data_IF_546267952822
#
_entry.id   IF_546267952822
#
_cell.length_a   1.000
_cell.length_b   1.000
_cell.length_c   1.000
_cell.angle_alpha   90.00
_cell.angle_beta   90.00
_cell.angle_gamma   90.00
#
_symmetry.space_group_name_H-M   'P 1'
#
loop_
_entity.id
_entity.type
_entity.pdbx_description
1 polymer ?
#
# COMPACT_ATOMS: atom_id res chain seq x y z
N UNK A 1 -29.60 10.08 -1.25
CA UNK A 1 -28.74 9.05 -1.10
C UNK A 1 -28.18 8.49 -0.50
N UNK A 2 -28.17 6.79 -0.42
CA UNK A 2 -27.24 6.38 0.19
C UNK A 2 -26.25 6.10 -0.14
N UNK A 3 -25.08 5.76 0.71
CA UNK A 3 -23.73 5.53 0.19
C UNK A 3 -23.40 4.23 0.95
N UNK A 4 -22.82 3.82 0.15
CA UNK A 4 -22.34 2.27 1.10
C UNK A 4 -20.41 1.77 0.65
N UNK A 5 -19.77 1.18 1.37
CA UNK A 5 -18.64 0.66 1.00
C UNK A 5 -18.86 -0.51 0.48
N UNK A 6 -18.03 -0.53 -0.78
CA UNK A 6 -18.81 -1.95 -1.64
C UNK A 6 -17.15 -3.30 -1.66
N UNK A 7 -16.03 -2.55 -0.97
CA UNK A 7 -15.14 -3.46 -1.03
C UNK A 7 -13.89 -2.59 -0.81
N UNK A 8 -12.97 -3.25 -0.19
CA UNK A 8 -11.88 -2.66 0.62
C UNK A 8 -10.27 -4.11 0.00
N UNK A 9 -9.62 -2.72 0.00
CA UNK A 9 -8.18 -3.53 -0.34
C UNK A 9 -7.01 -3.05 0.68
N UNK A 10 -6.70 -3.34 1.77
CA UNK A 10 -5.78 -3.17 2.79
C UNK A 10 -3.94 -3.46 2.53
N UNK A 11 -3.50 -2.86 2.00
CA UNK A 11 -1.68 -3.00 1.86
C UNK A 11 -1.24 -2.56 3.00
N UNK A 12 -0.67 -3.29 3.77
CA UNK A 12 -0.19 -2.80 5.11
C UNK A 12 1.17 -4.24 5.74
N UNK A 13 1.31 -3.58 7.26
CA UNK A 13 2.66 -4.73 7.67
C UNK A 13 2.16 -6.25 7.85
N UNK A 14 0.70 -6.12 8.19
CA UNK A 14 0.15 -7.54 8.26
C UNK A 14 -0.10 -8.19 6.90
N UNK A 15 0.27 -7.64 5.86
CA UNK A 15 -0.09 -8.12 4.14
C UNK A 15 -1.18 -7.36 3.41
N UNK A 16 -1.35 -7.97 2.90
CA UNK A 16 -1.83 -7.48 1.39
C UNK A 16 -3.55 -8.35 1.28
N UNK A 17 -4.80 -7.47 1.36
CA UNK A 17 -6.12 -8.31 1.21
C UNK A 17 -6.59 -8.09 2.52
N UNK A 18 -7.74 -8.42 2.41
CA UNK A 18 -8.85 -8.68 3.03
C UNK A 18 -8.41 -10.24 4.45
N UNK A 19 -7.99 -10.51 3.81
CA UNK A 19 -7.73 -12.30 4.52
C UNK A 19 -6.36 -12.01 5.27
N UNK A 20 -5.52 -11.71 4.81
CA UNK A 20 -3.95 -11.04 5.14
C UNK A 20 -4.54 -9.86 6.43
N UNK A 21 -5.39 -8.95 6.78
CA UNK A 21 -5.99 -8.37 7.33
C UNK A 21 -6.51 -8.72 8.42
N UNK A 22 -7.45 -9.57 8.69
CA UNK A 22 -7.92 -10.46 9.43
C UNK A 22 -7.66 -11.54 10.04
N UNK A 23 -6.42 -12.21 9.37
CA UNK A 23 -5.64 -13.14 10.19
C UNK A 23 -4.68 -12.36 11.24
N UNK A 24 -4.24 -10.96 10.46
CA UNK A 24 -2.81 -10.12 11.37
C UNK A 24 -3.98 -9.84 12.35
N UNK A 25 -5.21 -9.11 12.37
CA UNK A 25 -5.80 -8.91 13.51
C UNK A 25 -5.86 -9.39 14.68
N UNK A 26 -6.35 -11.23 14.23
CA UNK A 26 -6.30 -12.04 15.22
C UNK A 26 -4.71 -12.30 15.71
N UNK A 27 -3.53 -11.75 16.03
CA UNK A 27 -1.98 -12.02 15.77
C UNK A 27 -1.95 -13.21 15.16
N UNK A 28 -2.59 -13.70 14.54
CA UNK A 28 -1.75 -15.10 13.80
C UNK A 28 -0.64 -14.99 12.90
N UNK A 29 -0.48 -13.20 12.23
CA UNK A 29 0.61 -13.30 11.70
C UNK A 29 1.46 -12.43 12.15
N UNK A 30 2.84 -12.31 11.96
CA UNK A 30 4.06 -11.35 12.22
C UNK A 30 3.92 -10.08 11.12
N UNK A 31 4.12 -8.87 11.54
CA UNK A 31 3.83 -7.89 10.98
C UNK A 31 5.23 -7.59 10.13
N UNK A 32 5.51 -7.32 9.31
CA UNK A 32 6.85 -7.00 8.31
C UNK A 32 7.34 -5.62 9.13
N UNK A 33 8.08 -6.25 9.80
CA UNK A 33 9.38 -4.99 10.89
C UNK A 33 10.62 -5.04 10.50
N UNK A 34 10.89 -3.57 9.78
CA UNK A 34 12.70 -3.52 9.77
C UNK A 34 12.96 -2.68 10.34
N UNK A 35 14.17 -3.00 11.26
CA UNK A 35 14.27 -2.27 12.90
C UNK A 35 15.46 -1.09 11.59
N UNK A 36 15.45 0.07 12.10
CA UNK A 36 16.32 1.32 11.74
C UNK A 36 16.58 2.47 12.81
N UNK A 37 17.94 2.50 12.83
CA UNK A 37 17.97 3.46 13.94
C UNK A 37 18.07 4.82 13.18
N UNK A 38 17.20 5.96 13.69
CA UNK A 38 16.59 7.14 13.23
C UNK A 38 17.01 7.88 14.11
N UNK A 39 17.74 9.02 13.44
CA UNK A 39 18.05 9.84 13.85
C UNK A 39 16.92 11.17 14.77
N UNK A 40 16.70 10.94 16.13
CA UNK A 40 15.71 12.06 17.04
C UNK A 40 16.30 13.29 17.51
N UNK A 41 15.27 13.86 18.27
CA UNK A 41 16.17 15.57 18.63
C UNK A 41 16.55 14.83 20.34
N UNK A 42 16.82 13.45 20.29
CA UNK A 42 17.51 13.46 21.88
C UNK A 42 18.44 11.93 21.17
N UNK A 43 18.83 12.19 20.03
CA UNK A 43 20.15 11.58 19.62
C UNK A 43 19.63 10.30 18.60
N UNK A 44 20.47 9.13 18.28
CA UNK A 44 20.14 7.86 17.47
C UNK A 44 19.29 7.06 18.05
N UNK A 45 17.84 6.40 17.59
CA UNK A 45 16.70 5.48 18.28
C UNK A 45 17.14 4.29 17.38
N UNK A 46 17.03 3.33 17.96
CA UNK A 46 16.59 1.75 17.02
C UNK A 46 14.86 1.85 17.37
N UNK A 47 14.32 1.36 16.04
CA UNK A 47 13.15 1.57 16.31
C UNK A 47 12.12 0.94 15.01
N UNK A 48 11.69 -0.05 15.29
CA UNK A 48 10.65 -1.00 14.57
C UNK A 48 9.74 0.12 13.64
N UNK A 49 10.42 0.16 12.32
CA UNK A 49 9.69 0.23 10.83
C UNK A 49 8.62 -0.97 10.43
N UNK A 50 7.59 -0.33 10.26
CA UNK A 50 6.40 -1.18 9.68
C UNK A 50 6.54 -0.83 8.48
N UNK A 51 7.09 -1.89 7.60
CA UNK A 51 6.79 -2.13 6.01
C UNK A 51 5.45 -2.37 5.50
N UNK A 52 4.88 -2.01 3.96
CA UNK A 52 3.96 -2.63 3.84
C UNK A 52 3.90 -3.20 3.02
N UNK A 53 3.55 -4.71 3.11
CA UNK A 53 3.44 -5.74 1.86
C UNK A 53 3.05 -5.64 0.46
N UNK A 54 4.05 -5.11 -0.41
CA UNK A 54 3.43 -4.81 -1.59
C UNK A 54 3.36 -5.95 -2.72
N UNK A 55 3.70 -6.86 -2.28
CA UNK A 55 3.43 -8.18 -3.58
C UNK A 55 2.48 -8.72 -4.33
N UNK A 56 2.49 -8.93 -5.34
CA UNK A 56 1.66 -9.98 -6.10
C UNK A 56 0.44 -8.79 -7.17
N UNK A 57 1.00 -7.36 -7.09
CA UNK A 57 0.81 -6.58 -8.21
C UNK A 57 0.81 -6.90 -9.56
N UNK A 58 2.12 -8.27 -9.93
CA UNK A 58 2.11 -8.27 -10.79
C UNK A 58 0.71 -9.53 -11.61
N UNK A 59 -0.14 -9.64 -10.69
CA UNK A 59 -1.19 -10.09 -10.90
C UNK A 59 -2.06 -9.63 -12.00
N UNK A 60 -2.17 -7.76 -12.17
CA UNK A 60 -2.86 -7.12 -12.73
C UNK A 60 -2.00 -6.07 -13.85
N UNK A 61 -0.38 -5.74 -13.11
CA UNK A 61 -0.42 -5.35 -14.32
C UNK A 61 1.22 -5.88 -15.11
N UNK A 62 1.45 -5.85 -16.20
CA UNK A 62 2.79 -6.28 -16.89
C UNK A 62 3.98 -6.02 -16.05
N UNK A 63 4.82 -7.25 -15.50
CA UNK A 63 6.37 -6.70 -14.73
C UNK A 63 6.99 -5.65 -15.43
N UNK A 64 7.14 -5.69 -16.75
CA UNK A 64 7.91 -4.71 -17.55
C UNK A 64 7.28 -3.08 -17.19
N UNK A 65 5.75 -2.72 -16.69
CA UNK A 65 5.76 -1.71 -16.36
C UNK A 65 5.47 -1.37 -15.04
N UNK A 66 5.48 -2.45 -14.37
CA UNK A 66 6.15 -2.40 -12.28
C UNK A 66 7.40 -1.83 -12.32
N UNK A 67 8.49 -2.10 -13.33
CA UNK A 67 9.89 -1.77 -13.01
C UNK A 67 9.99 -0.12 -13.37
N UNK A 68 9.33 0.40 -13.53
CA UNK A 68 9.01 2.28 -13.60
C UNK A 68 7.65 2.59 -12.79
N UNK A 69 7.40 1.79 -11.85
CA UNK A 69 6.00 2.33 -10.81
C UNK A 69 7.33 2.71 -9.52
N UNK A 70 6.99 3.14 -8.99
CA UNK A 70 8.01 3.30 -7.82
C UNK A 70 7.22 2.51 -6.35
N UNK A 71 7.37 2.60 -5.56
CA UNK A 71 6.93 1.80 -4.49
C UNK A 71 5.72 2.68 -3.87
N UNK A 72 5.75 3.67 -3.47
CA UNK A 72 4.24 4.30 -3.21
C UNK A 72 3.49 3.97 -4.00
N UNK A 73 3.48 4.45 -5.25
CA UNK A 73 2.51 4.18 -6.46
C UNK A 73 1.88 2.24 -6.32
N UNK A 74 3.41 1.59 -6.32
CA UNK A 74 2.59 0.58 -6.33
C UNK A 74 1.90 -0.14 -4.80
N UNK A 75 2.15 0.16 -4.03
CA UNK A 75 1.15 0.19 -2.73
C UNK A 75 -0.51 0.62 -2.92
N UNK A 76 -0.31 1.84 -3.65
CA UNK A 76 -1.70 2.47 -3.94
C UNK A 76 -2.29 1.85 -5.03
N UNK A 77 -1.97 1.20 -6.03
CA UNK A 77 -2.40 0.41 -7.11
C UNK A 77 -2.36 -1.00 -6.30
N UNK A 78 -1.79 -1.71 -5.71
CA UNK A 78 -2.11 -3.02 -5.13
C UNK A 78 -3.95 -2.70 -4.34
N UNK A 79 -3.26 -1.49 -3.35
CA UNK A 79 -5.03 -1.43 -2.48
C UNK A 79 -5.82 -1.12 -3.49
N UNK A 80 -5.69 -0.47 -4.27
CA UNK A 80 -7.03 -0.14 -5.45
C UNK A 80 -7.55 -1.33 -5.99
N UNK A 81 -6.12 -2.14 -6.64
CA UNK A 81 -7.35 -3.48 -7.60
C UNK A 81 -7.78 -4.47 -6.50
N UNK A 82 -7.11 -4.45 -5.33
CA UNK A 82 -7.52 -5.69 -4.25
C UNK A 82 -9.43 -4.70 -3.84
N UNK A 83 -9.06 -3.93 -3.85
CA UNK A 83 -11.03 -3.12 -3.65
C UNK A 83 -11.71 -3.42 -4.22
N UNK A 84 -11.01 -3.20 -5.58
CA UNK A 84 -12.27 -3.50 -6.91
C UNK A 84 -12.60 -4.93 -6.80
N UNK A 85 -11.86 -5.31 -6.53
CA UNK A 85 -11.75 -7.86 -6.44
C UNK A 85 -12.63 -7.44 -5.06
N UNK A 86 -12.60 -7.32 -4.16
CA UNK A 86 -13.25 -7.80 -3.28
C UNK A 86 -14.65 -6.97 -3.69
N UNK A 87 -15.17 -6.07 -3.49
CA UNK A 87 -16.04 -5.39 -4.24
C UNK A 87 -16.71 -6.32 -5.25
N UNK A 88 -16.63 -7.17 -6.05
CA UNK A 88 -16.70 -7.71 -7.53
C UNK A 88 -17.05 -6.84 -8.30
N UNK A 89 -16.73 -5.71 -8.43
CA UNK A 89 -17.37 -4.78 -9.50
C UNK A 89 -16.45 -4.54 -10.86
N UNK A 90 -17.08 -4.39 -11.95
CA UNK A 90 -16.24 -4.40 -13.21
C UNK A 90 -16.78 -2.51 -13.92
N UNK A 91 -15.63 -1.94 -14.15
CA UNK A 91 -16.23 -0.84 -14.40
C UNK A 91 -15.94 -0.71 -15.93
N UNK A 92 -17.30 -1.11 -16.70
CA UNK A 92 -17.68 -0.66 -17.57
C UNK A 92 -17.65 0.83 -18.53
N UNK A 93 -18.20 1.49 -17.49
CA UNK A 93 -18.08 3.01 -18.30
C UNK A 93 -17.55 3.78 -17.10
N UNK A 94 -16.08 4.30 -17.43
CA UNK A 94 -15.22 4.81 -16.60
C UNK A 94 -14.95 6.05 -16.60
N UNK A 95 -16.46 6.67 -17.36
CA UNK A 95 -16.74 8.06 -17.33
C UNK A 95 -17.51 8.35 -15.96
N UNK A 96 -18.26 7.35 -15.48
CA UNK A 96 -18.91 7.57 -14.09
C UNK A 96 -18.00 6.85 -12.30
N UNK A 97 -16.67 7.12 -13.08
CA UNK A 97 -16.02 6.89 -12.17
C UNK A 97 -15.33 7.82 -11.96
N UNK A 98 -14.92 8.35 -10.50
CA UNK A 98 -14.36 9.18 -9.67
C UNK A 98 -12.95 8.67 -8.64
N UNK A 99 -11.98 9.45 -8.87
CA UNK A 99 -10.66 8.65 -8.22
C UNK A 99 -10.40 9.73 -6.85
N UNK A 100 -10.29 10.07 -5.37
CA UNK A 100 -9.87 10.96 -4.58
C UNK A 100 -8.82 9.98 -3.86
N UNK A 101 -7.59 10.57 -4.45
CA UNK A 101 -6.59 9.94 -3.31
C UNK A 101 -5.60 10.98 -2.33
N UNK A 102 -5.31 10.41 -1.28
CA UNK A 102 -4.39 11.40 -0.24
C UNK A 102 -3.52 10.44 0.27
N UNK A 103 -2.54 11.54 1.03
CA UNK A 103 -1.55 10.71 1.04
C UNK A 103 -0.67 11.98 2.12
N UNK A 104 -0.26 11.77 3.57
CA UNK A 104 0.67 12.89 4.02
C UNK A 104 1.97 13.33 3.70
N UNK A 105 2.96 12.38 3.23
CA UNK A 105 4.32 12.57 2.53
C UNK A 105 4.66 12.45 1.34
N UNK A 106 4.05 11.77 0.72
CA UNK A 106 3.84 11.24 -0.85
C UNK A 106 5.11 10.17 -1.01
N UNK A 107 5.23 10.26 -2.29
CA UNK A 107 6.41 9.12 -2.45
C UNK A 107 7.76 9.63 -1.80
N UNK A 108 7.95 10.31 -0.63
CA UNK A 108 9.29 11.03 -0.19
C UNK A 108 10.57 10.75 -0.37
N UNK A 109 10.52 8.79 -0.81
CA UNK A 109 11.54 8.34 -0.79
C UNK A 109 12.44 8.06 -2.43
N UNK A 110 11.59 8.42 -2.81
CA UNK A 110 11.69 8.24 -4.70
C UNK A 110 11.90 9.65 -4.75
N UNK A 111 11.34 11.21 -4.36
CA UNK A 111 11.18 11.83 -4.32
C UNK A 111 12.79 12.78 -4.09
N UNK A 112 13.23 12.38 -3.11
CA UNK A 112 14.94 12.92 -2.91
C UNK A 112 15.68 11.68 -2.63
N UNK A 113 15.51 10.94 -3.38
CA UNK A 113 16.65 9.75 -3.18
C UNK A 113 17.91 10.52 -4.21
N UNK A 114 17.92 11.85 -4.94
CA UNK A 114 19.09 11.95 -5.48
C UNK A 114 19.90 12.97 -4.14
N UNK A 115 19.14 13.14 -3.11
CA UNK A 115 19.66 13.77 -2.21
C UNK A 115 21.23 12.56 -1.59
N UNK A 116 20.80 11.18 -1.68
CA UNK A 116 21.89 10.17 -0.98
C UNK A 116 23.04 9.91 -1.69
N UNK A 117 23.22 10.50 -2.95
CA UNK A 117 24.09 10.42 -3.52
C UNK A 117 25.49 11.74 -3.18
#
# INVERSE_FOLDING_TARGET
MRLAILGIGPVCALGSGIQSLRTGLQGKVRPNIEEKIIPTSHGEKMLPVYQPVAEGLDRFIPKRALRRVDPFTQIALLSTYLAIEDAGIAFNDKSRVGVVFGSGYGPTRTTFKFLDN
#
